data_IF_759343894509
#
_entry.id   IF_759343894509
#
_cell.length_a   1.000
_cell.length_b   1.000
_cell.length_c   1.000
_cell.angle_alpha   90.00
_cell.angle_beta   90.00
_cell.angle_gamma   90.00
#
_symmetry.space_group_name_H-M   'P 1'
#
loop_
_entity.id
_entity.type
_entity.pdbx_description
1 polymer ?
#
# COMPACT_ATOMS: atom_id res chain seq x y z
N UNK A 1 -3.30 -5.69 6.73
CA UNK A 1 -2.36 -4.90 6.30
C UNK A 1 -1.72 -3.78 7.35
N UNK A 2 -2.68 -2.91 7.25
CA UNK A 2 -2.90 -1.60 7.94
C UNK A 2 -3.02 -1.76 9.48
N UNK A 3 -3.02 -2.75 9.74
CA UNK A 3 -3.22 -2.82 11.39
C UNK A 3 -1.67 -3.59 11.55
N UNK A 4 -1.03 -4.21 10.86
CA UNK A 4 0.27 -5.25 10.87
C UNK A 4 1.61 -4.23 10.50
N UNK A 5 1.28 -2.98 9.98
CA UNK A 5 1.82 -1.95 9.39
C UNK A 5 1.68 -0.17 10.11
N UNK A 6 1.11 -0.55 11.35
CA UNK A 6 0.81 -0.11 12.58
C UNK A 6 -0.10 1.62 11.80
N UNK A 7 -0.33 1.28 10.37
CA UNK A 7 -2.00 2.31 10.13
C UNK A 7 -2.71 2.22 11.09
N UNK A 8 -3.08 3.74 11.51
CA UNK A 8 -4.23 3.87 12.15
C UNK A 8 -5.70 3.92 10.95
N UNK A 9 -6.46 2.84 10.60
CA UNK A 9 -7.33 2.97 9.88
C UNK A 9 -8.58 2.27 10.77
N UNK A 10 -9.67 3.00 10.70
CA UNK A 10 -10.76 2.68 11.07
C UNK A 10 -11.63 1.44 10.32
N UNK A 11 -12.15 0.39 11.15
CA UNK A 11 -12.82 -0.26 9.54
C UNK A 11 -13.89 0.24 8.82
N UNK A 12 -15.06 0.94 9.55
CA UNK A 12 -15.84 1.89 8.82
C UNK A 12 -15.30 2.90 7.42
N UNK A 13 -14.14 3.40 7.76
CA UNK A 13 -13.43 4.43 6.79
C UNK A 13 -12.83 3.34 5.35
N UNK A 14 -12.26 2.11 5.55
CA UNK A 14 -11.99 0.87 4.82
C UNK A 14 -13.65 0.48 3.96
N UNK A 15 -14.67 0.55 4.76
CA UNK A 15 -15.85 -0.04 4.66
C UNK A 15 -16.54 1.10 3.31
N UNK A 16 -16.50 2.43 4.00
CA UNK A 16 -17.00 3.33 2.61
C UNK A 16 -15.74 3.52 1.71
N UNK A 17 -14.62 3.12 1.94
CA UNK A 17 -13.44 3.79 0.52
C UNK A 17 -13.72 2.84 -0.49
N UNK A 18 -14.18 1.63 0.29
CA UNK A 18 -14.01 0.44 -0.91
C UNK A 18 -15.92 0.33 -1.70
N UNK A 19 -17.10 0.58 -1.01
CA UNK A 19 -18.12 0.96 -1.40
C UNK A 19 -18.41 2.13 -2.43
N UNK A 20 -17.17 3.46 -2.29
CA UNK A 20 -17.23 4.32 -3.49
C UNK A 20 -16.17 3.89 -4.53
N UNK A 21 -15.39 2.69 -3.75
CA UNK A 21 -14.80 2.27 -5.46
C UNK A 21 -15.72 1.13 -6.42
N UNK A 22 -16.33 0.27 -5.77
CA UNK A 22 -17.38 -0.75 -6.36
C UNK A 22 -18.58 -0.20 -6.82
N UNK A 23 -19.35 1.06 -6.24
CA UNK A 23 -20.10 1.97 -6.50
C UNK A 23 -20.16 3.72 -6.37
N UNK A 24 -19.22 3.77 -8.13
CA UNK A 24 -18.75 5.27 -7.67
C UNK A 24 -19.77 6.82 -8.26
N UNK A 25 -20.70 5.95 -8.67
CA UNK A 25 -22.32 6.86 -8.94
C UNK A 25 -23.22 6.51 -7.81
N UNK A 26 -22.72 5.57 -7.27
CA UNK A 26 -23.97 5.15 -6.18
C UNK A 26 -24.33 5.87 -4.36
N UNK A 27 -25.08 6.32 -4.39
CA UNK A 27 -25.17 6.98 -2.55
C UNK A 27 -24.27 6.43 -1.41
N UNK A 28 -23.96 7.47 -0.70
CA UNK A 28 -23.03 7.16 0.71
C UNK A 28 -24.10 5.52 1.07
N UNK A 29 -22.96 5.21 1.68
CA UNK A 29 -23.51 3.61 2.16
C UNK A 29 -24.06 3.85 4.01
N UNK A 30 -25.83 3.83 4.18
CA UNK A 30 -26.36 3.99 4.85
C UNK A 30 -25.88 3.49 6.15
N UNK A 31 -26.05 3.94 7.32
CA UNK A 31 -25.60 2.86 8.57
C UNK A 31 -26.94 1.76 9.06
N UNK A 32 -27.20 0.59 8.19
CA UNK A 32 -27.93 -0.04 8.36
C UNK A 32 -27.59 -1.20 8.75
N UNK A 33 -28.98 -2.49 8.79
CA UNK A 33 -28.06 -3.77 9.46
C UNK A 33 -27.04 -4.23 8.29
N UNK A 34 -27.58 -4.40 6.83
CA UNK A 34 -26.58 -4.27 5.78
C UNK A 34 -25.25 -4.29 6.10
N UNK A 35 -24.96 -2.84 6.07
CA UNK A 35 -23.71 -2.23 6.92
C UNK A 35 -23.04 -2.64 7.93
N UNK A 36 -23.90 -3.27 9.28
CA UNK A 36 -23.29 -4.11 10.21
C UNK A 36 -22.96 -5.29 9.84
N UNK A 37 -24.06 -6.16 9.12
CA UNK A 37 -23.61 -7.99 8.68
C UNK A 37 -22.15 -7.64 7.98
N UNK A 38 -22.07 -6.43 6.95
CA UNK A 38 -20.90 -6.47 6.28
C UNK A 38 -19.71 -6.37 7.22
N UNK A 39 -19.50 -5.40 8.07
CA UNK A 39 -18.66 -5.24 8.68
C UNK A 39 -18.16 -6.93 9.96
N UNK A 40 -19.51 -7.42 10.50
CA UNK A 40 -19.05 -8.73 10.99
C UNK A 40 -18.55 -9.26 10.02
N UNK A 41 -18.88 -9.44 8.95
CA UNK A 41 -18.39 -10.68 7.83
C UNK A 41 -17.10 -10.39 7.31
N UNK A 42 -16.50 -8.93 7.61
CA UNK A 42 -15.06 -8.38 7.68
C UNK A 42 -14.16 -8.77 8.56
N UNK A 43 -15.13 -9.36 9.88
CA UNK A 43 -14.09 -9.11 11.19
C UNK A 43 -14.03 -10.94 11.01
N UNK A 44 -14.73 -11.63 10.26
CA UNK A 44 -14.41 -13.30 10.57
C UNK A 44 -14.22 -13.37 9.11
N UNK A 45 -13.77 -12.37 8.08
CA UNK A 45 -12.43 -12.98 7.13
C UNK A 45 -10.94 -12.58 7.64
N UNK A 46 -11.34 -11.28 8.25
CA UNK A 46 -9.84 -10.60 8.78
C UNK A 46 -9.30 -12.28 9.49
N UNK A 47 -10.24 -12.75 10.92
CA UNK A 47 -9.75 -13.97 11.52
C UNK A 47 -9.46 -15.06 10.64
N UNK A 48 -9.87 -15.52 9.79
CA UNK A 48 -9.88 -16.38 8.37
C UNK A 48 -8.57 -16.37 7.80
N UNK A 49 -8.55 -15.29 7.54
CA UNK A 49 -7.08 -14.83 6.86
C UNK A 49 -5.76 -15.19 7.63
N UNK A 50 -6.34 -14.26 8.85
CA UNK A 50 -4.60 -14.93 10.12
C UNK A 50 -4.57 -16.38 10.16
N UNK A 51 -5.75 -17.33 9.78
CA UNK A 51 -5.54 -18.07 10.35
C UNK A 51 -5.17 -19.16 9.01
N UNK A 52 -5.36 -18.60 7.57
CA UNK A 52 -4.76 -19.11 6.70
C UNK A 52 -3.29 -18.86 6.25
N UNK A 53 -2.92 -17.75 6.74
CA UNK A 53 -1.59 -17.26 6.53
C UNK A 53 -0.84 -17.65 8.13
N UNK A 54 -1.34 -19.01 9.06
CA UNK A 54 -0.66 -19.45 9.90
C UNK A 54 -0.35 -18.34 10.48
N UNK A 55 -0.88 -17.25 11.46
CA UNK A 55 -0.20 -16.24 11.65
C UNK A 55 1.01 -15.33 11.00
N UNK A 56 1.32 -16.10 10.45
CA UNK A 56 2.77 -15.42 10.00
C UNK A 56 2.37 -13.79 8.99
N UNK A 57 2.53 -12.69 9.40
CA UNK A 57 1.98 -11.89 8.82
C UNK A 57 3.55 -10.63 8.59
N UNK A 58 4.31 -11.07 9.02
CA UNK A 58 5.42 -9.92 9.34
C UNK A 58 6.39 -10.72 8.61
N UNK A 59 7.10 -9.98 7.22
CA UNK A 59 7.90 -10.50 5.95
C UNK A 59 8.46 -9.08 5.56
N UNK A 60 9.70 -9.60 5.34
CA UNK A 60 10.81 -8.52 4.18
C UNK A 60 10.02 -8.28 3.01
N UNK A 61 10.07 -7.31 2.98
CA UNK A 61 9.34 -6.51 1.61
C UNK A 61 10.60 -6.70 0.37
N UNK A 62 10.92 -6.76 -0.37
CA UNK A 62 12.19 -6.86 -1.45
C UNK A 62 12.55 -5.12 -1.15
N UNK A 63 11.87 -4.25 -1.20
CA UNK A 63 12.19 -2.50 -1.43
C UNK A 63 12.52 -2.02 -0.18
N UNK A 64 12.49 -3.11 1.00
CA UNK A 64 13.26 -2.76 1.99
C UNK A 64 14.79 -3.15 1.84
N UNK A 65 15.31 -3.99 1.37
CA UNK A 65 16.67 -4.61 0.89
C UNK A 65 17.31 -3.46 0.08
N UNK A 66 16.36 -3.00 -0.82
CA UNK A 66 17.24 -1.86 -2.00
C UNK A 66 17.10 -0.40 -1.66
N UNK A 67 16.60 -0.33 -0.07
CA UNK A 67 16.80 1.42 0.07
C UNK A 67 17.82 0.78 0.94
N UNK A 68 18.33 -0.21 1.78
CA UNK A 68 19.94 -0.26 2.46
C UNK A 68 21.16 -0.24 1.62
N UNK A 69 20.36 -0.81 0.10
CA UNK A 69 21.80 -0.46 -0.48
C UNK A 69 22.07 0.97 -1.64
N UNK A 70 20.94 1.20 -1.72
CA UNK A 70 20.68 2.73 -2.46
C UNK A 70 21.15 3.52 -1.95
N UNK A 71 22.55 3.82 -0.89
CA UNK A 71 23.07 4.74 -0.01
C UNK A 71 23.08 6.07 -1.11
N UNK A 72 23.12 7.30 -0.34
CA UNK A 72 23.50 8.71 -1.08
C UNK A 72 24.59 8.89 -1.83
N UNK A 73 25.74 8.45 -1.56
CA UNK A 73 26.81 8.22 -2.82
C UNK A 73 26.40 7.33 -3.74
N UNK A 74 25.58 6.35 -3.41
CA UNK A 74 25.51 5.68 -5.18
C UNK A 74 24.36 6.26 -5.76
N UNK A 75 23.47 7.22 -5.10
CA UNK A 75 22.01 7.89 -6.06
C UNK A 75 23.22 9.20 -6.44
N UNK A 76 24.04 9.44 -5.76
CA UNK A 76 24.87 10.84 -6.32
C UNK A 76 25.80 10.37 -7.45
N UNK A 77 26.31 9.13 -7.58
CA UNK A 77 27.01 9.05 -8.42
C UNK A 77 26.16 8.51 -10.01
N UNK A 78 24.87 7.78 -9.27
CA UNK A 78 23.91 7.55 -10.71
C UNK A 78 23.36 9.11 -11.12
N UNK A 79 23.42 9.70 -10.14
CA UNK A 79 22.43 11.01 -10.91
C UNK A 79 23.93 11.91 -11.71
N UNK A 80 25.48 11.62 -11.23
CA UNK A 80 26.64 12.32 -11.75
C UNK A 80 26.76 11.39 -13.42
N UNK A 81 26.64 10.42 -13.48
CA UNK A 81 26.71 9.79 -14.70
C UNK A 81 25.74 9.93 -15.21
N UNK A 82 23.85 10.48 -14.88
CA UNK A 82 22.77 10.41 -15.63
C UNK A 82 23.37 12.20 -16.37
N UNK A 83 23.72 13.17 -15.70
CA UNK A 83 23.61 14.19 -15.87
C UNK A 83 24.72 14.30 -16.80
N UNK A 84 26.14 13.59 -16.64
CA UNK A 84 27.20 13.44 -17.92
C UNK A 84 26.81 12.62 -19.06
N UNK A 85 26.08 11.57 -18.88
CA UNK A 85 25.32 11.37 -20.18
C UNK A 85 24.38 12.75 -21.05
N UNK A 86 23.63 13.27 -20.79
CA UNK A 86 22.78 13.89 -20.61
C UNK A 86 23.69 15.19 -21.42
N UNK A 87 24.61 15.82 -20.93
CA UNK A 87 25.81 17.08 -21.25
C UNK A 87 26.39 16.21 -22.90
N UNK A 88 27.11 15.03 -22.32
CA UNK A 88 27.16 14.38 -23.67
C UNK A 88 26.38 14.58 -24.95
N UNK A 89 24.85 13.69 -24.65
CA UNK A 89 23.99 14.22 -25.71
C UNK A 89 23.50 15.24 -26.33
N UNK A 90 23.33 16.74 -25.59
CA UNK A 90 23.60 17.50 -25.97
C UNK A 90 24.47 18.61 -26.40
N UNK A 91 25.69 17.99 -26.31
CA UNK A 91 26.77 18.75 -27.32
C UNK A 91 26.88 18.17 -28.28
N UNK A 92 26.24 17.04 -28.79
CA UNK A 92 26.10 16.99 -30.71
C UNK A 92 25.49 17.65 -31.39
N UNK A 93 26.38 18.01 -32.25
CA UNK A 93 25.88 19.02 -33.16
C UNK A 93 25.15 19.08 -34.50
#
# INVERSE_FOLDING_TARGET
AGKVEEQHLRTRDIINVSNRYFNPSGEPLELDSRFWELRDSIVQCELLMLRVLRFQVSFQHPHKVFNDDLTKPIIDNIVSDLIQIYTMDTEIP
#
